data_IF_530764828647
#
_entry.id   IF_530764828647
#
_cell.length_a   1.000
_cell.length_b   1.000
_cell.length_c   1.000
_cell.angle_alpha   90.00
_cell.angle_beta   90.00
_cell.angle_gamma   90.00
#
_symmetry.space_group_name_H-M   'P 1'
#
loop_
_entity.id
_entity.type
_entity.pdbx_description
1 polymer ?
#
# COMPACT_ATOMS: atom_id res chain seq x y z
N UNK A 1 -22.91 5.43 -1.68
CA UNK A 1 -22.44 6.75 -1.33
C UNK A 1 -21.61 7.55 -2.24
N UNK A 2 -21.75 9.26 -2.70
CA UNK A 2 -20.91 9.65 -3.32
C UNK A 2 -20.28 10.83 -2.39
N UNK A 3 -18.26 10.71 -2.73
CA UNK A 3 -17.77 11.97 -1.68
C UNK A 3 -17.88 13.36 -1.92
N UNK A 4 -18.63 13.74 -2.96
CA UNK A 4 -19.08 14.88 -3.42
C UNK A 4 -17.96 15.77 -3.16
N UNK A 5 -16.51 15.18 -3.94
CA UNK A 5 -15.61 15.64 -4.87
C UNK A 5 -15.01 16.09 -6.30
N UNK A 6 -14.60 17.02 -5.84
CA UNK A 6 -14.46 17.17 -7.55
C UNK A 6 -13.04 16.26 -8.42
N UNK A 7 -12.98 16.18 -9.41
CA UNK A 7 -11.95 15.69 -10.29
C UNK A 7 -11.24 16.12 -9.77
N UNK A 8 -10.35 17.32 -9.75
CA UNK A 8 -9.68 17.95 -9.35
C UNK A 8 -9.24 17.91 -7.83
N UNK A 9 -9.83 17.70 -6.75
CA UNK A 9 -9.71 17.95 -5.42
C UNK A 9 -9.10 16.19 -5.09
N UNK A 10 -9.17 15.22 -5.65
CA UNK A 10 -8.96 13.60 -5.96
C UNK A 10 -7.24 13.75 -6.53
N UNK A 11 -6.67 14.94 -7.05
CA UNK A 11 -5.13 14.97 -7.20
C UNK A 11 -4.81 16.01 -6.43
N UNK A 12 -5.55 16.10 -5.03
CA UNK A 12 -4.67 16.68 -3.78
C UNK A 12 -4.51 15.61 -2.96
N UNK A 13 -3.00 15.64 -2.36
CA UNK A 13 -2.64 14.35 -1.47
C UNK A 13 -3.86 14.26 -0.64
N UNK A 14 -3.54 15.24 0.31
CA UNK A 14 -4.56 15.35 1.76
C UNK A 14 -6.35 14.99 1.87
N UNK A 15 -6.55 15.39 0.54
CA UNK A 15 -8.17 15.22 -0.10
C UNK A 15 -8.28 13.36 -0.65
N UNK A 16 -7.12 13.30 -1.01
CA UNK A 16 -6.89 12.17 -1.55
C UNK A 16 -7.07 11.04 -0.77
N UNK A 17 -5.93 11.25 -0.23
CA UNK A 17 -5.95 10.23 1.69
C UNK A 17 -7.33 10.04 2.44
N UNK A 18 -7.50 11.37 2.71
CA UNK A 18 -8.91 11.27 3.34
C UNK A 18 -9.90 10.64 2.89
N UNK A 19 -10.33 10.78 1.19
CA UNK A 19 -11.22 10.14 0.46
C UNK A 19 -10.94 8.58 0.36
N UNK A 20 -10.21 8.06 0.31
CA UNK A 20 -9.08 6.43 0.57
C UNK A 20 -9.64 6.13 1.97
N UNK A 21 -9.58 6.93 2.89
CA UNK A 21 -9.54 6.42 4.25
C UNK A 21 -11.44 6.45 4.64
N UNK A 22 -12.19 6.98 4.08
CA UNK A 22 -13.66 6.92 4.38
C UNK A 22 -14.09 5.93 3.37
N UNK A 23 -13.67 5.64 2.28
CA UNK A 23 -14.11 4.30 1.00
C UNK A 23 -13.61 3.31 1.94
N UNK A 24 -12.55 3.21 1.96
CA UNK A 24 -11.70 1.63 2.78
C UNK A 24 -12.94 1.53 4.24
N UNK A 25 -12.74 2.60 5.06
CA UNK A 25 -13.43 2.47 6.20
C UNK A 25 -14.84 1.53 6.23
N UNK A 26 -15.52 2.73 5.41
CA UNK A 26 -17.19 2.01 4.95
C UNK A 26 -16.95 0.57 4.82
N UNK A 27 -16.13 -0.02 3.44
CA UNK A 27 -15.79 -1.32 2.81
C UNK A 27 -15.89 -1.95 3.89
N UNK A 28 -14.52 -1.87 5.35
CA UNK A 28 -14.28 -2.64 6.17
C UNK A 28 -15.90 -2.63 7.20
N UNK A 29 -16.25 -1.27 7.43
CA UNK A 29 -17.75 -1.49 8.28
C UNK A 29 -18.87 -2.44 7.90
N UNK A 30 -18.79 -2.48 5.90
CA UNK A 30 -19.89 -3.32 5.81
C UNK A 30 -19.21 -4.92 5.77
N UNK A 31 -18.22 -4.84 5.78
CA UNK A 31 -16.87 -6.68 6.15
C UNK A 31 -17.95 -7.22 7.58
N UNK A 32 -17.58 -6.10 8.80
CA UNK A 32 -18.46 -6.68 9.91
C UNK A 32 -19.46 -6.84 10.05
N UNK A 33 -20.56 -6.97 8.97
CA UNK A 33 -21.21 -7.62 8.52
C UNK A 33 -21.55 -9.12 8.96
N UNK A 34 -20.50 -9.94 8.49
CA UNK A 34 -20.49 -10.99 7.60
C UNK A 34 -19.15 -11.70 7.87
N UNK A 35 -18.30 -11.06 8.70
CA UNK A 35 -16.89 -11.53 9.23
C UNK A 35 -16.27 -11.04 10.34
N UNK A 36 -15.54 -12.19 10.82
CA UNK A 36 -14.64 -11.59 12.37
C UNK A 36 -14.00 -9.85 11.86
N UNK A 37 -13.81 -9.60 12.90
CA UNK A 37 -13.23 -8.39 12.93
C UNK A 37 -11.77 -8.84 13.18
N UNK A 38 -10.90 -7.70 12.56
CA UNK A 38 -9.13 -7.75 12.39
C UNK A 38 -9.06 -8.10 10.99
N UNK A 39 -8.14 -9.20 10.55
CA UNK A 39 -7.43 -9.33 9.11
C UNK A 39 -7.97 -9.68 8.10
N UNK A 40 -9.69 -11.25 9.02
CA UNK A 40 -10.85 -11.22 7.70
C UNK A 40 -11.23 -10.65 7.17
N UNK A 41 -12.31 -9.32 8.11
CA UNK A 41 -12.95 -8.38 7.62
C UNK A 41 -11.98 -7.20 6.68
N UNK A 42 -10.56 -7.29 7.29
CA UNK A 42 -9.57 -6.06 6.26
C UNK A 42 -9.23 -6.89 4.85
N UNK A 43 -9.25 -7.83 4.37
CA UNK A 43 -8.66 -8.29 3.45
C UNK A 43 -10.13 -8.40 2.55
N UNK A 44 -11.48 -8.42 3.30
CA UNK A 44 -12.77 -8.67 2.39
C UNK A 44 -12.75 -6.63 2.13
N UNK A 45 -12.50 -5.83 3.13
CA UNK A 45 -12.48 -4.97 2.89
C UNK A 45 -11.80 -3.79 1.67
N UNK A 46 -10.38 -4.70 1.45
CA UNK A 46 -9.50 -4.62 0.42
C UNK A 46 -10.41 -5.08 -0.85
N UNK A 47 -11.05 -6.16 -1.03
CA UNK A 47 -12.02 -6.24 -2.20
C UNK A 47 -12.79 -5.02 -2.23
N UNK A 48 -12.96 -4.89 -1.30
CA UNK A 48 -14.70 -3.88 -2.08
C UNK A 48 -13.61 -2.36 -2.02
N UNK A 49 -12.88 -2.20 -1.63
CA UNK A 49 -12.00 -0.88 -1.77
C UNK A 49 -11.55 -0.80 -3.45
N UNK A 50 -11.19 -2.27 -4.39
CA UNK A 50 -10.83 -2.06 -5.10
C UNK A 50 -12.07 -1.96 -6.39
N UNK A 51 -12.84 -3.01 -5.93
CA UNK A 51 -13.91 -3.63 -7.28
C UNK A 51 -15.13 -3.59 -6.31
N UNK A 52 -15.59 -3.07 -5.52
CA UNK A 52 -17.23 -2.13 -4.92
C UNK A 52 -17.87 -3.91 -4.36
N UNK A 53 -17.02 -5.01 -4.34
CA UNK A 53 -17.45 -6.46 -4.41
C UNK A 53 -16.50 -6.89 -2.77
N UNK A 54 -17.10 -7.33 -1.94
CA UNK A 54 -16.57 -7.95 -0.70
C UNK A 54 -15.71 -9.14 -0.96
N UNK A 55 -15.68 -10.09 -2.05
CA UNK A 55 -15.70 -11.30 -2.81
C UNK A 55 -14.64 -10.61 -3.96
N UNK A 56 -14.97 -10.16 -4.86
CA UNK A 56 -14.40 -9.96 -6.15
C UNK A 56 -13.21 -9.87 -6.49
N UNK A 57 -12.58 -8.85 -5.39
CA UNK A 57 -11.04 -8.81 -5.49
C UNK A 57 -9.96 -9.69 -4.67
N UNK A 58 -10.83 -10.52 -3.78
CA UNK A 58 -10.15 -11.62 -4.21
C UNK A 58 -9.87 -12.95 -4.88
N UNK A 59 -11.22 -13.23 -5.38
CA UNK A 59 -11.19 -14.37 -6.64
C UNK A 59 -10.58 -13.74 -7.92
N UNK A 60 -10.15 -12.57 -7.96
CA UNK A 60 -9.47 -12.04 -8.95
C UNK A 60 -8.02 -11.92 -8.36
N UNK A 61 -7.32 -12.27 -7.45
CA UNK A 61 -5.76 -12.38 -6.67
C UNK A 61 -5.78 -11.09 -6.15
N UNK A 62 -6.53 -9.78 -6.41
CA UNK A 62 -5.80 -8.23 -5.90
C UNK A 62 -5.42 -8.64 -4.56
N UNK A 63 -6.54 -9.26 -3.22
CA UNK A 63 -6.25 -8.82 -2.36
C UNK A 63 -4.82 -9.86 -2.19
N UNK A 64 -4.76 -10.79 -2.74
CA UNK A 64 -3.06 -11.59 -2.38
C UNK A 64 -1.95 -10.79 -2.87
N UNK A 65 -1.75 -10.04 -3.89
CA UNK A 65 -0.71 -9.07 -4.47
C UNK A 65 -0.72 -8.07 -3.29
N UNK A 66 -1.84 -7.55 -2.86
CA UNK A 66 -1.69 -6.36 -1.87
C UNK A 66 -1.16 -6.96 -0.49
N UNK A 67 -1.32 -8.14 0.00
CA UNK A 67 -0.46 -9.04 1.38
C UNK A 67 0.62 -8.93 1.01
N UNK A 68 0.98 -9.75 -0.24
CA UNK A 68 2.43 -10.43 -0.87
C UNK A 68 3.61 -8.86 -0.66
N UNK A 69 3.48 -7.47 -1.26
CA UNK A 69 3.64 -6.14 -0.88
C UNK A 69 3.81 -5.50 0.16
N UNK A 70 2.67 -6.02 1.17
CA UNK A 70 2.40 -5.55 2.52
C UNK A 70 3.55 -6.71 3.80
N UNK A 71 4.08 -7.61 2.66
CA UNK A 71 5.03 -8.33 3.59
C UNK A 71 6.68 -8.01 3.67
N UNK A 72 6.59 -7.63 2.08
CA UNK A 72 8.23 -7.15 1.73
C UNK A 72 8.30 -6.03 2.41
N UNK A 73 7.43 -5.05 2.65
CA UNK A 73 7.66 -3.98 3.38
C UNK A 73 8.06 -4.27 5.07
N UNK A 74 9.25 -4.93 5.21
CA UNK A 74 9.38 -5.06 6.44
C UNK A 74 10.17 -4.15 7.40
N UNK A 75 10.29 -2.80 6.52
CA UNK A 75 10.93 -1.55 7.27
C UNK A 75 9.96 -0.87 7.53
N UNK A 76 8.70 -0.99 7.61
CA UNK A 76 7.83 -0.05 8.18
C UNK A 76 7.33 -0.38 9.85
N UNK A 77 8.44 -0.66 10.50
CA UNK A 77 7.96 -0.74 11.86
C UNK A 77 7.13 0.36 12.70
N UNK A 78 5.61 0.41 12.62
CA UNK A 78 4.65 1.79 13.02
C UNK A 78 5.00 1.33 14.09
N UNK A 79 5.12 2.67 14.90
CA UNK A 79 5.04 2.07 16.73
C UNK A 79 3.94 2.22 17.01
N UNK A 80 3.47 1.82 18.35
CA UNK A 80 2.26 2.16 18.83
C UNK A 80 2.23 3.34 19.12
N UNK A 81 1.39 4.27 19.23
CA UNK A 81 1.26 5.68 19.89
C UNK A 81 0.60 5.37 21.43
N UNK A 82 1.95 5.70 22.42
CA UNK A 82 1.50 5.87 23.21
C UNK A 82 0.94 7.04 23.81
N UNK A 83 -0.43 7.67 24.46
CA UNK A 83 -0.21 8.74 25.15
C UNK A 83 0.49 9.31 26.21
N UNK A 84 0.34 10.72 25.68
CA UNK A 84 1.57 11.87 26.12
C UNK A 84 2.10 11.59 27.25
N UNK A 85 3.54 10.73 27.58
CA UNK A 85 3.43 11.07 29.02
C UNK A 85 4.08 9.57 29.34
N UNK A 86 3.80 8.21 28.60
CA UNK A 86 4.82 6.69 28.49
C UNK A 86 6.24 7.26 27.73
N UNK A 87 6.84 6.60 28.77
CA UNK A 87 8.10 6.28 27.69
C UNK A 87 8.06 4.77 27.63
N UNK A 88 8.37 4.12 26.19
CA UNK A 88 8.76 3.03 25.66
C UNK A 88 10.00 2.42 26.37
N UNK A 89 9.79 1.64 27.89
CA UNK A 89 10.89 1.23 28.09
C UNK A 89 11.73 -0.13 27.59
N UNK A 90 11.52 -0.35 26.28
CA UNK A 90 11.70 -1.56 25.61
C UNK A 90 12.29 -1.12 24.13
N UNK A 91 12.93 -0.29 24.13
CA UNK A 91 13.85 -0.50 22.88
C UNK A 91 15.46 -1.06 23.14
N UNK A 92 15.77 -1.80 23.58
CA UNK A 92 16.86 -2.49 22.76
C UNK A 92 17.13 -2.09 21.04
N UNK A 93 18.09 -0.87 21.31
CA UNK A 93 18.12 -0.42 20.01
C UNK A 93 19.37 -1.18 19.29
N UNK A 94 19.72 -2.28 18.59
CA UNK A 94 20.90 -2.57 17.83
C UNK A 94 20.90 -1.73 16.80
N UNK A 95 21.62 -0.82 16.58
CA UNK A 95 22.35 0.48 15.48
C UNK A 95 22.21 0.11 14.07
N UNK A 96 21.98 0.71 13.13
CA UNK A 96 21.12 0.44 11.28
C UNK A 96 23.07 0.04 10.81
N UNK A 97 23.60 -0.71 10.61
CA UNK A 97 24.87 -1.14 9.88
C UNK A 97 24.33 -1.97 8.17
N UNK A 98 24.29 -0.75 7.68
CA UNK A 98 24.35 -0.72 6.04
C UNK A 98 24.68 -2.18 5.59
N UNK A 99 23.67 -2.64 5.08
CA UNK A 99 24.06 -3.86 3.56
C UNK A 99 23.63 -3.39 2.57
N UNK A 100 24.09 -3.07 1.69
CA UNK A 100 24.28 -3.56 0.57
C UNK A 100 23.43 -4.31 -0.50
N UNK A 101 23.03 -3.48 -1.39
CA UNK A 101 21.97 -4.38 -2.43
C UNK A 101 22.73 -5.38 -3.17
N UNK A 102 21.87 -6.78 -3.12
CA UNK A 102 22.12 -7.62 -4.19
C UNK A 102 20.33 -8.12 -5.01
N UNK A 103 20.88 -7.81 -5.83
CA UNK A 103 19.54 -7.85 -6.53
C UNK A 103 19.09 -9.00 -7.24
N UNK A 104 18.11 -10.26 -6.94
CA UNK A 104 17.56 -10.99 -7.79
C UNK A 104 17.01 -10.71 -8.72
N UNK A 105 17.44 -11.14 -9.68
CA UNK A 105 16.43 -10.62 -11.44
C UNK A 105 15.24 -11.80 -11.14
N UNK A 106 14.31 -11.26 -11.17
CA UNK A 106 12.83 -12.01 -11.88
C UNK A 106 12.98 -11.91 -13.07
N UNK A 107 12.63 -13.40 -13.67
CA UNK A 107 12.62 -13.34 -15.13
C UNK A 107 10.91 -13.63 -15.34
N UNK A 108 10.27 -13.35 -15.58
CA UNK A 108 9.09 -12.95 -16.02
C UNK A 108 8.32 -13.59 -17.29
N UNK A 109 7.34 -14.79 -16.84
CA UNK A 109 6.77 -15.26 -18.18
C UNK A 109 5.42 -13.99 -18.22
N UNK A 110 5.25 -13.97 -19.25
CA UNK A 110 4.26 -13.19 -19.80
C UNK A 110 2.51 -13.20 -20.46
N UNK A 111 2.11 -12.77 -19.38
CA UNK A 111 0.51 -12.71 -19.76
C UNK A 111 -0.01 -11.84 -19.58
N UNK A 112 -1.43 -11.96 -20.27
CA UNK A 112 -2.46 -10.87 -20.81
C UNK A 112 -2.65 -9.35 -20.35
N UNK A 113 -1.59 -9.06 -19.23
CA UNK A 113 -1.83 -7.50 -18.52
C UNK A 113 -0.29 -6.57 -19.33
N UNK A 114 0.56 -7.77 -20.19
CA UNK A 114 1.42 -7.02 -21.12
C UNK A 114 1.19 -6.38 -22.30
N UNK A 115 0.19 -5.87 -22.20
CA UNK A 115 0.01 -4.85 -23.52
C UNK A 115 -0.83 -3.79 -23.12
N UNK A 116 -0.17 -2.33 -22.72
CA UNK A 116 -0.61 -1.79 -22.75
C UNK A 116 0.30 -0.42 -22.73
N UNK A 117 0.49 0.53 -23.59
CA UNK A 117 1.63 1.69 -23.39
C UNK A 117 1.66 1.72 -21.74
N UNK A 118 3.22 1.57 -21.64
CA UNK A 118 3.98 1.44 -20.30
C UNK A 118 3.49 3.19 -19.31
N UNK A 119 2.51 2.24 -18.52
CA UNK A 119 1.93 3.50 -17.75
C UNK A 119 2.86 3.84 -16.19
N UNK A 120 2.82 4.47 -15.49
CA UNK A 120 3.40 4.81 -14.06
C UNK A 120 3.49 3.78 -13.11
N UNK A 121 3.05 3.02 -13.68
CA UNK A 121 2.86 1.30 -12.36
C UNK A 121 3.44 -0.03 -13.22
N UNK A 122 4.07 0.22 -14.80
CA UNK A 122 4.89 -0.80 -15.30
C UNK A 122 6.39 -0.39 -15.10
N UNK A 123 6.48 0.31 -14.42
CA UNK A 123 8.09 0.69 -14.40
C UNK A 123 8.42 0.65 -13.04
N UNK A 124 9.42 -0.89 -12.91
CA UNK A 124 9.95 -1.18 -11.65
C UNK A 124 10.74 -0.43 -10.41
N UNK A 125 10.46 0.92 -10.60
CA UNK A 125 11.30 1.75 -9.92
C UNK A 125 10.54 2.85 -9.55
N UNK A 126 8.88 3.21 -9.84
CA UNK A 126 8.28 4.26 -9.58
C UNK A 126 7.92 4.16 -8.10
N UNK A 127 8.18 3.79 -7.11
CA UNK A 127 7.52 4.20 -5.99
C UNK A 127 7.94 5.89 -5.83
N UNK A 128 6.84 6.46 -5.29
CA UNK A 128 7.06 8.19 -4.89
C UNK A 128 8.16 8.70 -4.41
N UNK A 129 8.32 7.94 -3.91
CA UNK A 129 9.61 8.05 -2.64
C UNK A 129 10.76 7.72 -2.73
N UNK A 130 11.13 7.71 -4.07
CA UNK A 130 12.59 7.15 -4.73
C UNK A 130 12.95 7.87 -5.66
N UNK A 131 13.15 9.68 -5.45
CA UNK A 131 13.69 10.12 -6.61
C UNK A 131 15.68 9.87 -6.48
N UNK A 132 15.95 9.44 -7.80
CA UNK A 132 17.39 9.34 -7.90
C UNK A 132 17.89 10.46 -8.14
N UNK A 133 18.78 10.42 -7.11
CA UNK A 133 19.81 11.74 -7.44
C UNK A 133 20.22 11.97 -8.31
N UNK A 134 20.58 12.76 -9.60
CA UNK A 134 21.03 13.09 -10.26
C UNK A 134 22.68 13.21 -9.66
N UNK A 135 23.41 12.68 -10.16
CA UNK A 135 25.18 12.83 -10.30
C UNK A 135 25.40 13.70 -10.84
N UNK A 136 25.45 14.69 -10.97
CA UNK A 136 26.01 16.28 -11.61
C UNK A 136 27.05 16.07 -12.59
N UNK A 137 27.26 15.41 -13.38
CA UNK A 137 28.97 15.81 -14.35
C UNK A 137 29.75 16.36 -14.01
N UNK A 138 30.75 16.51 -13.43
CA UNK A 138 31.66 17.26 -13.53
C UNK A 138 33.12 16.38 -14.44
N UNK A 139 33.31 17.61 -15.13
CA UNK A 139 34.08 18.26 -15.91
C UNK A 139 34.05 17.31 -17.72
#
# INVERSE_FOLDING_TARGET
MGLGLSVDDIFKPCINLRASQTILKACYDSALKSYPAGQVALRHALSCYNTGSLINGISNGYVTKVINVARQSTDLKIPTLLPDGQTSEDSTATEPQQAKSTATQYDGEQDVFGSGDGDAFSRNNTDAFLTKQETAKGE
#
